data_IF_766321770873
#
_entry.id   IF_766321770873
#
_cell.length_a   1.000
_cell.length_b   1.000
_cell.length_c   1.000
_cell.angle_alpha   90.00
_cell.angle_beta   90.00
_cell.angle_gamma   90.00
#
_symmetry.space_group_name_H-M   'P 1'
#
loop_
_entity.id
_entity.type
_entity.pdbx_description
1 polymer ?
#
# COMPACT_ATOMS: atom_id res chain seq x y z
N UNK A 1 -0.30 29.49 -7.34
CA UNK A 1 -1.21 28.97 -6.90
C UNK A 1 -0.74 27.22 -6.74
N UNK A 2 -0.87 26.88 -5.53
CA UNK A 2 -0.32 25.26 -5.63
C UNK A 2 -1.85 24.37 -6.12
N UNK A 3 -2.06 23.76 -6.69
CA UNK A 3 -3.21 22.95 -7.33
C UNK A 3 -3.75 22.15 -6.09
N UNK A 4 -4.43 22.78 -5.62
CA UNK A 4 -5.25 21.75 -4.28
C UNK A 4 -6.05 20.44 -4.82
N UNK A 5 -6.36 19.90 -5.81
CA UNK A 5 -6.54 19.29 -6.33
C UNK A 5 -6.02 17.65 -6.19
N UNK A 6 -4.29 17.90 -6.03
CA UNK A 6 -3.10 17.15 -5.70
C UNK A 6 -2.31 17.05 -4.69
N UNK A 7 -2.10 16.69 -4.20
CA UNK A 7 -0.67 16.56 -3.27
C UNK A 7 -0.22 14.95 -3.68
N UNK A 8 0.94 15.70 -4.48
CA UNK A 8 1.93 14.54 -5.14
C UNK A 8 3.05 14.60 -4.14
N UNK A 9 3.14 13.31 -3.84
CA UNK A 9 4.74 12.05 -2.98
C UNK A 9 4.60 13.02 -1.68
N UNK A 10 3.95 12.65 -1.23
CA UNK A 10 4.32 13.33 -0.06
C UNK A 10 5.64 12.05 0.62
N UNK A 11 6.62 12.53 0.62
CA UNK A 11 7.87 11.73 1.44
C UNK A 11 7.53 10.94 2.91
N UNK A 12 7.42 9.84 3.25
CA UNK A 12 6.93 9.27 4.33
C UNK A 12 8.31 8.68 4.99
N UNK A 13 8.44 8.94 6.22
CA UNK A 13 9.21 7.93 7.08
C UNK A 13 8.36 6.31 6.74
N UNK A 14 9.91 5.58 6.50
CA UNK A 14 9.40 3.93 6.23
C UNK A 14 8.98 3.81 7.63
N UNK A 15 9.66 4.09 8.83
CA UNK A 15 9.00 3.56 10.17
C UNK A 15 7.77 3.49 10.26
N UNK A 16 7.02 4.74 10.06
CA UNK A 16 5.51 5.14 10.00
C UNK A 16 4.53 4.33 8.90
N UNK A 17 5.16 3.52 8.14
CA UNK A 17 4.45 2.69 7.16
C UNK A 17 4.00 1.13 7.67
N UNK A 18 2.94 0.68 8.21
CA UNK A 18 2.68 -0.67 8.43
C UNK A 18 1.63 -1.17 6.99
N UNK A 19 2.41 -2.08 6.58
CA UNK A 19 1.79 -2.99 5.69
C UNK A 19 1.35 -4.48 5.95
N UNK A 20 0.28 -4.67 5.66
CA UNK A 20 -0.21 -6.34 6.10
C UNK A 20 -0.69 -6.76 5.10
N UNK A 21 -0.53 -8.48 4.96
CA UNK A 21 -1.48 -8.99 3.74
C UNK A 21 -2.49 -9.43 4.44
N UNK A 22 -3.49 -9.30 3.17
CA UNK A 22 -4.46 -9.69 2.99
C UNK A 22 -4.83 -11.01 2.46
N UNK A 23 -3.87 -11.28 1.68
CA UNK A 23 -3.94 -12.39 0.57
C UNK A 23 -4.75 -11.76 -0.77
N UNK A 24 -3.53 -12.10 -1.83
CA UNK A 24 -3.61 -11.25 -2.99
C UNK A 24 -2.21 -11.78 -4.03
N UNK A 25 -1.69 -10.97 -4.44
CA UNK A 25 -0.73 -10.86 -5.29
C UNK A 25 -0.14 -9.36 -6.24
N UNK A 26 0.98 -9.47 -6.85
CA UNK A 26 1.26 -8.27 -7.42
C UNK A 26 1.55 -8.56 -8.94
N UNK A 27 1.19 -7.00 -9.60
CA UNK A 27 1.05 -7.43 -11.12
C UNK A 27 1.92 -6.19 -11.35
N UNK A 28 3.36 -6.26 -12.83
CA UNK A 28 4.23 -5.84 -13.34
C UNK A 28 2.96 -4.95 -13.69
N UNK A 29 3.33 -3.02 -14.02
CA UNK A 29 3.20 -2.31 -14.49
C UNK A 29 3.98 -2.20 -15.82
N UNK A 30 3.11 -2.05 -17.22
CA UNK A 30 3.52 -1.51 -18.21
C UNK A 30 2.97 -0.03 -18.35
N UNK A 31 3.93 0.02 -19.51
CA UNK A 31 3.61 1.57 -19.74
C UNK A 31 2.01 1.59 -21.13
N UNK A 32 1.89 2.35 -21.01
CA UNK A 32 0.59 2.34 -21.86
C UNK A 32 0.53 3.47 -22.94
N UNK A 33 0.36 2.85 -24.42
CA UNK A 33 0.54 3.42 -25.51
C UNK A 33 -1.15 3.55 -26.39
N UNK A 34 -1.25 4.83 -26.80
CA UNK A 34 -2.75 5.05 -27.39
C UNK A 34 -3.36 3.81 -26.79
N UNK A 35 -3.60 3.56 -25.25
CA UNK A 35 -4.68 2.57 -24.72
C UNK A 35 -4.76 1.36 -24.44
N UNK A 36 -3.59 0.72 -25.49
CA UNK A 36 -2.84 -0.61 -24.91
C UNK A 36 -1.84 -0.54 -24.36
N UNK A 37 -1.83 -1.10 -23.59
CA UNK A 37 -0.47 -2.04 -22.88
C UNK A 37 0.65 -2.18 -23.84
N UNK A 38 2.05 -1.96 -23.48
CA UNK A 38 3.13 -2.14 -23.88
C UNK A 38 3.48 -3.37 -23.64
N UNK A 39 5.02 -3.95 -23.58
CA UNK A 39 5.51 -4.40 -23.12
C UNK A 39 6.94 -3.93 -22.41
N UNK A 40 6.70 -2.82 -22.28
CA UNK A 40 7.89 -1.77 -21.76
C UNK A 40 7.81 -2.02 -20.47
N UNK A 41 8.60 -1.91 -19.44
CA UNK A 41 8.02 -1.56 -17.87
C UNK A 41 8.05 -0.26 -17.76
N UNK A 42 7.09 0.25 -16.40
CA UNK A 42 7.28 1.34 -15.86
C UNK A 42 8.39 1.17 -14.43
N UNK A 43 9.16 1.56 -14.77
CA UNK A 43 10.47 1.64 -14.39
C UNK A 43 10.06 2.74 -13.39
N UNK A 44 11.00 2.57 -11.54
CA UNK A 44 11.14 3.60 -10.35
C UNK A 44 12.45 3.01 -10.05
N UNK A 45 13.10 3.68 -10.18
CA UNK A 45 15.12 4.03 -9.95
C UNK A 45 15.53 2.61 -10.28
N UNK A 46 15.57 2.96 -11.71
CA UNK A 46 15.76 1.43 -12.72
C UNK A 46 14.88 0.13 -12.24
N UNK A 47 14.15 0.11 -11.50
CA UNK A 47 13.46 -1.49 -10.91
C UNK A 47 12.09 -1.34 -11.45
N UNK A 48 11.43 -2.50 -11.98
CA UNK A 48 10.17 -2.97 -12.28
C UNK A 48 9.43 -2.76 -11.21
N UNK A 49 8.27 -1.57 -11.37
CA UNK A 49 7.44 -1.16 -10.56
C UNK A 49 6.12 -2.13 -10.80
N UNK A 50 5.19 -2.86 -9.56
CA UNK A 50 4.45 -3.58 -9.11
C UNK A 50 3.16 -2.80 -8.79
N UNK A 51 1.99 -3.29 -9.09
CA UNK A 51 0.81 -2.86 -8.22
C UNK A 51 0.55 -4.11 -7.45
N UNK A 52 0.75 -4.00 -6.48
CA UNK A 52 0.19 -5.12 -5.34
C UNK A 52 -1.44 -4.85 -4.93
N UNK A 53 -1.88 -6.29 -5.49
CA UNK A 53 -3.14 -6.36 -4.05
C UNK A 53 -3.30 -7.57 -3.33
N UNK A 54 -4.18 -7.34 -2.59
CA UNK A 54 -4.35 -7.72 -0.90
C UNK A 54 -2.80 -7.03 0.11
N UNK A 55 -2.94 -5.95 -0.20
CA UNK A 55 -2.12 -5.28 1.13
C UNK A 55 -2.69 -4.55 1.58
N UNK A 56 -3.21 -4.33 2.89
CA UNK A 56 -3.88 -3.13 3.49
C UNK A 56 -2.45 -1.71 4.10
N UNK A 57 -3.08 -0.77 4.24
CA UNK A 57 -1.71 -0.11 4.44
C UNK A 57 -1.74 1.14 5.52
N UNK A 58 -1.58 0.97 6.77
CA UNK A 58 -1.28 2.29 7.49
C UNK A 58 0.21 3.43 7.45
N UNK A 59 -0.18 4.75 7.72
CA UNK A 59 0.84 5.41 7.67
C UNK A 59 0.25 6.06 8.80
N UNK A 60 1.47 6.60 9.61
CA UNK A 60 1.06 7.14 11.25
C UNK A 60 0.21 6.60 12.10
N UNK A 61 -0.03 5.58 11.72
CA UNK A 61 -1.07 4.75 12.60
C UNK A 61 -2.87 4.74 12.25
N UNK A 62 -2.74 5.70 10.82
CA UNK A 62 -3.78 5.66 10.08
C UNK A 62 -3.87 4.51 8.82
N UNK A 63 -5.07 3.67 9.28
CA UNK A 63 -5.45 2.98 7.74
C UNK A 63 -5.67 4.04 6.72
N UNK A 64 -5.40 3.43 4.84
CA UNK A 64 -5.45 3.67 4.35
C UNK A 64 -6.85 3.10 3.44
N UNK A 65 -8.04 2.85 4.09
CA UNK A 65 -9.44 2.70 2.81
C UNK A 65 -9.03 2.55 1.95
N UNK A 66 -9.05 1.26 0.89
CA UNK A 66 -8.92 1.60 -0.90
C UNK A 66 -7.44 2.49 -1.33
N UNK A 67 -6.76 2.01 -0.83
CA UNK A 67 -5.22 2.75 -1.73
C UNK A 67 -4.49 2.04 -2.32
N UNK A 68 -4.09 2.74 -3.27
CA UNK A 68 -3.32 1.40 -4.43
C UNK A 68 -2.04 1.52 -3.49
N UNK A 69 -1.97 0.65 -3.86
CA UNK A 69 0.02 -0.09 -2.85
C UNK A 69 0.30 -0.13 -4.33
N UNK A 70 1.33 0.40 -4.40
CA UNK A 70 2.65 0.18 -5.35
C UNK A 70 4.37 -0.45 -4.67
N UNK A 71 4.98 -1.09 -5.62
CA UNK A 71 6.57 -1.25 -5.37
C UNK A 71 7.46 -2.18 -6.08
N UNK A 72 8.66 -1.57 -5.80
CA UNK A 72 9.72 -2.49 -6.64
C UNK A 72 9.94 -3.56 -6.04
N UNK A 73 9.26 -3.98 -5.08
CA UNK A 73 9.61 -5.73 -4.46
C UNK A 73 8.53 -6.62 -5.48
N UNK A 74 9.39 -7.52 -6.15
CA UNK A 74 8.65 -8.89 -6.56
C UNK A 74 7.70 -9.43 -6.07
N UNK A 75 6.99 -9.29 -5.57
CA UNK A 75 6.20 -9.93 -4.95
C UNK A 75 5.21 -10.82 -5.83
N UNK A 76 5.23 -12.55 -5.84
CA UNK A 76 4.46 -13.28 -6.88
C UNK A 76 3.00 -13.43 -5.94
N UNK A 77 3.32 -13.47 -4.62
CA UNK A 77 1.86 -14.00 -4.28
C UNK A 77 1.80 -12.96 -2.87
N UNK A 78 0.73 -12.32 -2.03
CA UNK A 78 0.69 -11.41 -0.91
C UNK A 78 0.07 -12.42 0.40
N UNK A 79 1.02 -13.58 1.26
CA UNK A 79 -0.04 -14.24 2.29
C UNK A 79 -0.39 -13.39 2.94
N UNK A 80 -1.72 -13.90 2.59
CA UNK A 80 -2.96 -13.42 4.22
C UNK A 80 -1.84 -13.81 5.76
N UNK A 81 -1.89 -12.36 6.37
CA UNK A 81 -1.48 -12.39 7.79
C UNK A 81 -0.34 -11.89 7.84
N UNK A 82 0.99 -12.07 7.04
CA UNK A 82 2.22 -11.73 6.67
C UNK A 82 2.08 -10.30 6.97
N UNK A 83 3.28 -9.65 8.05
CA UNK A 83 3.46 -8.19 8.10
C UNK A 83 4.43 -7.67 7.12
N UNK A 84 4.66 -6.87 6.67
CA UNK A 84 5.83 -6.62 6.02
C UNK A 84 6.17 -4.97 6.75
N UNK A 85 7.74 -4.59 6.69
CA UNK A 85 8.37 -3.70 7.20
C UNK A 85 8.38 -2.95 6.15
N UNK A 86 7.93 -1.55 5.28
CA UNK A 86 8.49 -0.53 4.43
C UNK A 86 9.87 -0.20 4.82
N UNK A 87 10.76 -0.19 3.93
CA UNK A 87 12.42 -0.08 3.41
C UNK A 87 12.54 0.64 2.14
N UNK A 88 13.21 1.31 2.31
CA UNK A 88 13.76 2.27 1.23
C UNK A 88 12.52 3.79 1.22
N UNK A 89 12.36 4.24 -0.42
CA UNK A 89 11.68 5.01 0.10
C UNK A 89 10.36 5.27 -0.10
N UNK A 90 9.54 5.77 0.49
CA UNK A 90 7.85 5.72 0.83
C UNK A 90 7.18 7.10 0.31
N UNK A 91 6.33 6.74 -0.64
CA UNK A 91 5.20 8.14 -1.13
C UNK A 91 4.00 7.66 -0.88
N UNK A 92 3.32 9.20 -0.41
CA UNK A 92 1.71 8.86 -0.54
C UNK A 92 1.20 9.70 -1.59
N UNK A 93 0.35 9.90 -2.37
CA UNK A 93 0.25 10.28 -3.31
C UNK A 93 -1.20 10.75 -3.31
N UNK A 94 -2.10 11.63 -3.03
CA UNK A 94 -3.26 11.54 -3.27
C UNK A 94 -4.37 12.41 -4.46
N UNK A 95 -5.38 12.40 -5.22
CA UNK A 95 -5.70 12.96 -6.32
C UNK A 95 -7.17 12.90 -6.16
N UNK A 96 -7.53 14.22 -6.20
CA UNK A 96 -9.19 14.54 -6.19
C UNK A 96 -10.05 14.68 -7.71
N UNK A 97 -10.88 13.46 -7.79
CA UNK A 97 -11.20 13.78 -9.34
C UNK A 97 -12.94 13.75 -9.08
N UNK A 98 -13.27 14.62 -10.12
CA UNK A 98 -14.66 14.70 -10.21
C UNK A 98 -15.16 13.67 -10.70
N UNK A 99 -16.76 12.64 -10.58
CA UNK A 99 -16.68 11.61 -11.14
C UNK A 99 -18.32 11.92 -10.95
N UNK A 100 -19.26 11.41 -12.08
CA UNK A 100 -20.58 11.34 -12.29
C UNK A 100 -21.58 11.20 -11.12
N UNK A 101 -21.82 12.24 -10.18
CA UNK A 101 -22.75 11.72 -9.33
C UNK A 101 -24.02 10.10 -9.38
N UNK A 102 -25.09 9.79 -8.49
CA UNK A 102 -25.67 8.81 -8.57
C UNK A 102 -26.89 9.06 -9.10
N UNK A 103 -27.23 8.98 -10.38
CA UNK A 103 -28.75 9.37 -10.85
C UNK A 103 -28.34 11.04 -11.15
N UNK A 104 -29.48 11.42 -10.96
CA UNK A 104 -29.62 13.20 -11.23
C UNK A 104 -29.04 14.04 -9.78
N UNK A 105 -28.34 12.89 -9.20
CA UNK A 105 -27.53 13.93 -7.62
C UNK A 105 -26.41 14.10 -8.47
N UNK A 106 -25.79 15.65 -8.47
CA UNK A 106 -24.83 16.16 -9.33
C UNK A 106 -23.32 15.36 -9.44
N UNK A 107 -22.28 15.84 -9.97
CA UNK A 107 -20.79 15.07 -9.49
C UNK A 107 -20.65 14.85 -8.00
N UNK A 108 -19.51 14.00 -7.70
CA UNK A 108 -19.41 13.54 -6.63
C UNK A 108 -17.41 13.62 -6.43
N UNK A 109 -17.17 14.18 -5.35
CA UNK A 109 -15.96 13.96 -5.43
C UNK A 109 -15.06 12.80 -5.17
N UNK A 110 -13.78 11.88 -5.67
CA UNK A 110 -13.47 10.57 -5.29
C UNK A 110 -12.05 11.15 -5.25
N UNK A 111 -11.50 10.75 -4.08
CA UNK A 111 -10.46 10.56 -3.46
C UNK A 111 -9.23 9.21 -4.13
N UNK A 112 -8.53 9.01 -5.06
CA UNK A 112 -7.41 8.45 -5.20
C UNK A 112 -6.53 8.18 -4.74
N UNK A 113 -6.24 7.40 -3.50
CA UNK A 113 -4.89 7.60 -3.16
C UNK A 113 -3.73 6.43 -3.30
N UNK A 114 -2.63 6.98 -3.37
CA UNK A 114 -1.60 5.75 -4.23
C UNK A 114 -0.26 6.06 -2.76
N UNK A 115 -0.02 4.36 -2.61
CA UNK A 115 1.41 4.39 -1.49
C UNK A 115 1.96 3.73 -2.22
N UNK A 116 3.17 4.46 -2.36
CA UNK A 116 4.13 3.86 -3.12
C UNK A 116 5.27 3.41 -1.86
N UNK A 117 6.07 2.06 -2.00
CA UNK A 117 6.90 1.20 -1.04
C UNK A 117 7.86 0.76 -1.54
N UNK A 118 9.10 1.28 -1.85
CA UNK A 118 10.08 0.78 -2.44
C UNK A 118 10.45 -0.79 -1.53
N UNK A 119 10.73 -1.36 -0.50
CA UNK A 119 10.55 -2.30 -0.69
C UNK A 119 9.95 -2.75 0.79
N UNK A 120 9.59 -4.66 0.66
CA UNK A 120 8.49 -4.69 1.29
C UNK A 120 9.29 -6.24 2.34
N UNK A 121 9.32 -5.66 3.25
CA UNK A 121 10.47 -7.28 4.12
C UNK A 121 9.74 -7.96 4.45
N UNK A 122 9.19 -9.01 4.49
CA UNK A 122 8.24 -9.57 5.85
C UNK A 122 9.33 -9.65 6.92
N UNK A 123 8.58 -9.22 8.11
CA UNK A 123 9.06 -9.55 9.23
C UNK A 123 7.84 -9.93 10.40
N UNK A 124 6.87 -11.00 9.69
CA UNK A 124 6.25 -12.20 10.50
C UNK A 124 5.19 -12.30 9.94
N UNK A 125 3.99 -12.81 10.86
CA UNK A 125 2.79 -12.99 10.93
C UNK A 125 2.01 -12.62 12.15
N UNK A 126 1.25 -12.00 11.88
CA UNK A 126 0.23 -11.66 12.71
C UNK A 126 -0.46 -12.70 13.73
N UNK A 127 -0.72 -14.12 13.27
CA UNK A 127 -0.66 -15.02 14.11
C UNK A 127 0.64 -15.18 14.94
N UNK A 128 1.57 -14.68 15.00
CA UNK A 128 2.62 -15.48 15.86
C UNK A 128 2.85 -14.10 16.91
N UNK A 129 2.46 -12.63 16.51
CA UNK A 129 2.38 -11.68 17.52
C UNK A 129 0.97 -12.39 18.80
N UNK A 130 -0.36 -12.65 18.32
CA UNK A 130 -1.03 -13.13 18.79
C UNK A 130 -0.74 -14.46 19.79
N UNK A 131 0.19 -15.11 19.02
CA UNK A 131 0.55 -16.43 19.97
C UNK A 131 1.77 -16.46 21.05
N UNK A 132 2.75 -15.05 20.76
CA UNK A 132 3.22 -14.47 21.43
C UNK A 132 2.76 -13.82 23.02
N UNK A 133 1.61 -12.82 22.67
CA UNK A 133 0.90 -12.44 23.59
C UNK A 133 -0.03 -13.14 24.43
N UNK A 134 -0.52 -14.61 24.27
CA UNK A 134 -1.36 -15.21 24.69
C UNK A 134 0.10 -16.29 25.38
N UNK A 135 1.10 -16.06 25.39
CA UNK A 135 2.36 -16.89 26.33
C UNK A 135 3.39 -16.23 27.33
N UNK A 136 2.91 -14.61 27.67
CA UNK A 136 3.07 -13.71 28.46
C UNK A 136 2.16 -14.14 29.77
N UNK A 137 0.66 -14.22 29.59
CA UNK A 137 -0.14 -13.73 30.57
C UNK A 137 -0.11 -15.08 31.60
N UNK A 138 0.64 -16.26 31.62
CA UNK A 138 0.43 -17.25 32.43
C UNK A 138 2.29 -17.06 33.33
N UNK A 139 2.72 -16.40 33.23
CA UNK A 139 4.29 -15.88 33.96
C UNK A 139 3.98 -15.24 35.62
N UNK A 140 2.96 -14.79 36.02
CA UNK A 140 2.74 -13.99 37.03
C UNK A 140 1.71 -14.67 38.25
N UNK A 141 1.58 -16.16 38.29
CA UNK A 141 0.73 -16.27 39.57
C UNK A 141 1.23 -17.53 40.19
N UNK A 142 2.48 -17.71 40.75
CA UNK A 142 3.03 -18.36 41.93
C UNK A 142 3.93 -17.97 42.43
N UNK A 143 3.86 -16.69 43.69
CA UNK A 143 4.54 -16.64 44.77
C UNK A 143 3.85 -15.95 45.58
#
# INVERSE_FOLDING_TARGET
MADLNRLDDLVLDPTQVLAFGTGGGSRAQSVYRDGAATDEPVLVDDAQLYKVTGLAVSVGGRGLDGAEVRTTTPLETVPAGVLFQAEGRCTLSIRADARPGWGDRGPRGVLAVTVYIQTLKPVGSVTDILRGANSGSRRGGAE
#
